data_IF_882865508550
#
_entry.id   IF_882865508550
#
_cell.length_a   1.000
_cell.length_b   1.000
_cell.length_c   1.000
_cell.angle_alpha   90.00
_cell.angle_beta   90.00
_cell.angle_gamma   90.00
#
_symmetry.space_group_name_H-M   'P 1'
#
loop_
_entity.id
_entity.type
_entity.pdbx_description
1 polymer ?
2 non-polymer ?
3 non-polymer ?
4 non-polymer ?
5 water ?
#
# COMPACT_ATOMS: atom_id res chain seq x y z
N UNK A 14 -29.24 -6.46 -12.31
CA UNK A 14 -28.37 -6.94 -13.36
C UNK A 14 -29.12 -8.05 -14.14
N UNK A 15 -29.28 -7.91 -15.46
CA UNK A 15 -30.22 -8.75 -16.20
C UNK A 15 -29.65 -10.14 -16.45
N UNK A 16 -30.55 -11.07 -16.76
CA UNK A 16 -30.14 -12.45 -17.00
C UNK A 16 -29.38 -12.57 -18.31
N UNK A 17 -29.79 -11.81 -19.33
CA UNK A 17 -29.05 -11.80 -20.59
C UNK A 17 -27.62 -11.36 -20.37
N UNK A 18 -27.42 -10.35 -19.51
CA UNK A 18 -26.07 -9.85 -19.25
C UNK A 18 -25.23 -10.90 -18.54
N UNK A 19 -25.80 -11.59 -17.54
CA UNK A 19 -25.05 -12.62 -16.83
C UNK A 19 -24.61 -13.72 -17.80
N UNK A 20 -25.52 -14.16 -18.68
CA UNK A 20 -25.15 -15.19 -19.63
C UNK A 20 -24.06 -14.70 -20.59
N UNK A 21 -24.08 -13.42 -20.94
CA UNK A 21 -23.00 -12.87 -21.76
C UNK A 21 -21.67 -12.93 -21.01
N UNK A 22 -21.67 -12.60 -19.72
CA UNK A 22 -20.45 -12.76 -18.92
C UNK A 22 -20.00 -14.22 -18.90
N UNK A 23 -20.94 -15.14 -18.70
CA UNK A 23 -20.59 -16.56 -18.65
C UNK A 23 -20.03 -17.01 -19.99
N UNK A 24 -20.51 -16.42 -21.09
CA UNK A 24 -20.00 -16.79 -22.40
C UNK A 24 -18.52 -16.42 -22.57
N UNK A 25 -18.04 -15.40 -21.85
CA UNK A 25 -16.64 -15.00 -21.97
C UNK A 25 -15.75 -15.87 -21.08
N UNK A 26 -16.09 -15.98 -19.78
CA UNK A 26 -15.15 -16.58 -18.83
C UNK A 26 -15.51 -18.01 -18.43
N UNK A 27 -16.69 -18.49 -18.79
CA UNK A 27 -17.09 -19.82 -18.35
C UNK A 27 -18.01 -19.75 -17.15
N UNK A 28 -19.03 -20.61 -17.15
CA UNK A 28 -19.98 -20.62 -16.05
C UNK A 28 -19.35 -20.70 -14.67
N UNK A 29 -18.33 -21.53 -14.41
CA UNK A 29 -17.76 -21.57 -13.05
C UNK A 29 -17.17 -20.25 -12.59
N UNK A 30 -16.88 -19.33 -13.51
CA UNK A 30 -16.13 -18.13 -13.17
C UNK A 30 -16.99 -16.87 -13.13
N UNK A 31 -18.32 -17.02 -13.05
CA UNK A 31 -19.26 -15.93 -12.83
C UNK A 31 -20.12 -16.30 -11.64
N UNK A 32 -20.26 -15.39 -10.68
CA UNK A 32 -21.15 -15.65 -9.56
C UNK A 32 -22.02 -14.45 -9.26
N UNK A 33 -23.32 -14.70 -9.12
CA UNK A 33 -24.25 -13.71 -8.56
C UNK A 33 -24.74 -14.11 -7.17
N UNK A 34 -24.11 -15.10 -6.54
CA UNK A 34 -24.51 -15.53 -5.21
C UNK A 34 -24.24 -14.46 -4.16
N UNK A 35 -25.19 -14.28 -3.24
CA UNK A 35 -25.09 -13.23 -2.22
C UNK A 35 -23.79 -13.32 -1.43
N UNK A 36 -23.47 -14.51 -0.90
CA UNK A 36 -22.29 -14.61 -0.04
C UNK A 36 -21.01 -14.31 -0.81
N UNK A 37 -20.94 -14.73 -2.07
CA UNK A 37 -19.75 -14.48 -2.88
C UNK A 37 -19.60 -12.99 -3.17
N UNK A 38 -20.71 -12.33 -3.49
CA UNK A 38 -20.66 -10.89 -3.71
C UNK A 38 -20.29 -10.14 -2.42
N UNK A 39 -20.85 -10.56 -1.28
CA UNK A 39 -20.52 -9.90 -0.02
C UNK A 39 -19.02 -10.00 0.27
N UNK A 40 -18.43 -11.18 0.03
CA UNK A 40 -17.00 -11.38 0.26
C UNK A 40 -16.14 -10.46 -0.60
N UNK A 41 -16.67 -9.98 -1.72
CA UNK A 41 -15.95 -9.10 -2.63
C UNK A 41 -16.42 -7.65 -2.56
N UNK A 42 -17.24 -7.30 -1.57
CA UNK A 42 -17.76 -5.96 -1.41
C UNK A 42 -17.04 -5.10 -0.39
N UNK A 43 -15.92 -5.57 0.15
CA UNK A 43 -15.21 -4.85 1.17
C UNK A 43 -13.74 -5.24 1.10
N UNK A 44 -12.90 -4.42 1.73
CA UNK A 44 -11.50 -4.76 1.87
C UNK A 44 -11.20 -4.87 3.36
N UNK A 45 -10.01 -4.50 3.79
CA UNK A 45 -9.68 -4.55 5.21
C UNK A 45 -10.03 -3.26 5.95
N UNK A 46 -10.59 -2.27 5.27
CA UNK A 46 -10.96 -0.99 5.88
C UNK A 46 -12.28 -1.11 6.63
N UNK A 47 -12.58 -0.07 7.42
CA UNK A 47 -13.89 0.02 8.06
C UNK A 47 -15.00 0.44 7.10
N UNK A 48 -14.68 0.76 5.84
CA UNK A 48 -15.72 1.20 4.92
C UNK A 48 -16.75 0.10 4.75
N UNK A 49 -18.02 0.48 4.80
CA UNK A 49 -19.08 -0.51 4.87
C UNK A 49 -19.12 -1.35 3.60
N UNK A 50 -19.34 -2.64 3.78
CA UNK A 50 -19.41 -3.55 2.64
C UNK A 50 -20.51 -3.12 1.68
N UNK A 51 -20.17 -3.03 0.40
CA UNK A 51 -21.13 -2.70 -0.64
C UNK A 51 -20.93 -3.73 -1.74
N UNK A 52 -21.81 -4.74 -1.79
CA UNK A 52 -21.57 -5.89 -2.64
C UNK A 52 -21.77 -5.53 -4.10
N UNK A 53 -20.87 -6.00 -4.96
CA UNK A 53 -21.12 -5.93 -6.39
C UNK A 53 -22.32 -6.79 -6.76
N UNK A 54 -22.86 -6.52 -7.95
CA UNK A 54 -23.96 -7.34 -8.45
C UNK A 54 -23.50 -8.69 -8.97
N UNK A 55 -22.23 -8.82 -9.33
CA UNK A 55 -21.67 -10.09 -9.76
C UNK A 55 -20.18 -10.05 -9.52
N UNK A 56 -19.58 -11.23 -9.41
CA UNK A 56 -18.13 -11.39 -9.38
C UNK A 56 -17.72 -12.27 -10.54
N UNK A 57 -16.67 -11.86 -11.25
CA UNK A 57 -16.20 -12.55 -12.45
C UNK A 57 -14.70 -12.78 -12.32
N UNK A 58 -14.25 -14.00 -12.66
CA UNK A 58 -12.84 -14.37 -12.66
C UNK A 58 -12.36 -14.61 -14.08
N UNK A 59 -11.85 -13.61 -14.78
CA UNK A 59 -11.29 -13.87 -16.11
C UNK A 59 -10.03 -14.72 -16.02
N UNK A 60 -9.86 -15.60 -17.01
CA UNK A 60 -8.76 -16.55 -17.03
C UNK A 60 -7.56 -16.12 -17.86
N UNK A 61 -7.70 -15.09 -18.69
CA UNK A 61 -6.60 -14.58 -19.49
C UNK A 61 -6.95 -13.15 -19.89
N UNK A 62 -5.98 -12.48 -20.53
CA UNK A 62 -6.17 -11.06 -20.82
C UNK A 62 -7.25 -10.84 -21.88
N UNK A 63 -7.38 -11.75 -22.85
CA UNK A 63 -8.48 -11.66 -23.80
C UNK A 63 -9.83 -11.61 -23.08
N UNK A 64 -10.00 -12.45 -22.05
CA UNK A 64 -11.23 -12.43 -21.28
C UNK A 64 -11.39 -11.14 -20.47
N UNK A 65 -10.30 -10.60 -19.93
CA UNK A 65 -10.42 -9.33 -19.22
C UNK A 65 -10.94 -8.25 -20.17
N UNK A 66 -10.38 -8.20 -21.36
CA UNK A 66 -10.77 -7.22 -22.36
C UNK A 66 -12.25 -7.37 -22.72
N UNK A 67 -12.69 -8.60 -22.95
CA UNK A 67 -14.07 -8.84 -23.37
C UNK A 67 -15.05 -8.59 -22.22
N UNK A 68 -14.66 -8.88 -20.97
CA UNK A 68 -15.54 -8.52 -19.86
C UNK A 68 -15.63 -7.01 -19.73
N UNK A 69 -14.50 -6.31 -19.82
CA UNK A 69 -14.54 -4.86 -19.71
C UNK A 69 -15.41 -4.24 -20.81
N UNK A 70 -15.24 -4.71 -22.04
CA UNK A 70 -16.02 -4.16 -23.15
C UNK A 70 -17.51 -4.42 -22.95
N UNK A 71 -17.86 -5.62 -22.50
CA UNK A 71 -19.27 -5.92 -22.25
C UNK A 71 -19.86 -5.00 -21.18
N UNK A 72 -19.16 -4.83 -20.05
CA UNK A 72 -19.65 -3.96 -19.00
C UNK A 72 -19.74 -2.53 -19.48
N UNK A 73 -18.66 -2.05 -20.10
CA UNK A 73 -18.56 -0.64 -20.44
C UNK A 73 -19.68 -0.23 -21.39
N UNK A 74 -19.88 -1.03 -22.44
CA UNK A 74 -20.89 -0.68 -23.43
C UNK A 74 -22.31 -0.87 -22.92
N UNK A 75 -22.51 -1.64 -21.86
CA UNK A 75 -23.83 -1.79 -21.26
C UNK A 75 -24.07 -0.86 -20.08
N UNK A 76 -23.11 0.01 -19.77
CA UNK A 76 -23.30 0.95 -18.68
C UNK A 76 -23.19 0.33 -17.31
N UNK A 77 -22.42 -0.75 -17.18
CA UNK A 77 -22.28 -1.47 -15.92
C UNK A 77 -20.93 -1.13 -15.31
N UNK A 78 -20.87 -0.66 -14.06
CA UNK A 78 -19.57 -0.35 -13.44
C UNK A 78 -18.69 -1.58 -13.32
N UNK A 79 -17.39 -1.32 -13.36
CA UNK A 79 -16.33 -2.33 -13.27
C UNK A 79 -15.52 -2.02 -12.02
N UNK A 80 -15.34 -3.04 -11.16
CA UNK A 80 -14.50 -2.86 -9.97
C UNK A 80 -13.37 -3.88 -10.02
N UNK A 81 -12.12 -3.47 -10.32
CA UNK A 81 -11.03 -4.44 -10.28
C UNK A 81 -10.77 -4.87 -8.84
N UNK A 82 -10.42 -6.14 -8.67
CA UNK A 82 -10.26 -6.73 -7.35
C UNK A 82 -9.02 -7.59 -7.38
N UNK A 83 -8.07 -7.30 -6.50
CA UNK A 83 -6.88 -8.12 -6.43
C UNK A 83 -6.99 -9.09 -5.27
N UNK A 84 -6.28 -8.80 -4.19
CA UNK A 84 -6.38 -9.61 -2.97
C UNK A 84 -7.25 -8.97 -1.89
N UNK A 85 -7.85 -7.82 -2.15
CA UNK A 85 -8.79 -7.22 -1.21
C UNK A 85 -8.19 -6.78 0.10
N UNK A 86 -6.89 -6.47 0.13
CA UNK A 86 -6.22 -6.02 1.35
C UNK A 86 -6.12 -4.50 1.46
N UNK A 87 -6.70 -3.76 0.52
CA UNK A 87 -6.67 -2.31 0.60
C UNK A 87 -7.36 -1.78 1.85
N UNK A 88 -7.06 -0.54 2.19
CA UNK A 88 -7.59 0.03 3.42
C UNK A 88 -8.33 1.35 3.19
N UNK A 89 -8.74 1.63 1.94
CA UNK A 89 -9.56 2.82 1.71
C UNK A 89 -10.85 2.52 0.95
N UNK A 90 -11.31 1.28 0.95
CA UNK A 90 -12.60 1.00 0.33
C UNK A 90 -12.54 0.96 -1.18
N UNK A 91 -11.34 0.73 -1.74
CA UNK A 91 -11.20 0.74 -3.18
C UNK A 91 -12.10 -0.25 -3.90
N UNK A 92 -12.33 -1.42 -3.30
CA UNK A 92 -13.15 -2.44 -3.97
C UNK A 92 -14.63 -2.34 -3.62
N UNK A 93 -15.04 -1.40 -2.76
CA UNK A 93 -16.44 -1.28 -2.38
C UNK A 93 -17.29 -0.88 -3.58
N UNK A 94 -18.34 -1.63 -3.85
CA UNK A 94 -19.12 -1.39 -5.07
C UNK A 94 -20.21 -0.34 -4.80
N UNK A 95 -19.78 0.91 -4.64
CA UNK A 95 -20.69 1.98 -4.24
C UNK A 95 -21.81 2.19 -5.25
N UNK A 96 -21.59 1.83 -6.52
CA UNK A 96 -22.63 1.91 -7.54
C UNK A 96 -22.98 0.54 -8.11
N UNK A 97 -22.75 -0.53 -7.35
CA UNK A 97 -23.00 -1.87 -7.86
C UNK A 97 -22.03 -2.21 -8.98
N UNK A 98 -22.45 -3.15 -9.82
CA UNK A 98 -21.70 -3.50 -11.01
C UNK A 98 -20.99 -4.83 -10.88
N UNK A 99 -19.95 -4.99 -11.72
CA UNK A 99 -19.23 -6.25 -11.85
C UNK A 99 -17.86 -6.13 -11.21
N UNK A 100 -17.60 -6.94 -10.19
CA UNK A 100 -16.30 -7.05 -9.55
C UNK A 100 -15.45 -8.06 -10.33
N UNK A 101 -14.29 -7.63 -10.82
CA UNK A 101 -13.46 -8.50 -11.63
C UNK A 101 -12.31 -8.97 -10.75
N UNK A 102 -12.41 -10.20 -10.24
CA UNK A 102 -11.33 -10.77 -9.45
C UNK A 102 -10.26 -11.29 -10.40
N UNK A 103 -9.06 -10.73 -10.32
CA UNK A 103 -8.04 -10.98 -11.30
C UNK A 103 -7.06 -12.08 -10.91
N UNK A 104 -7.30 -12.79 -9.79
CA UNK A 104 -6.22 -13.59 -9.23
C UNK A 104 -6.04 -14.96 -9.87
N UNK A 105 -6.93 -15.40 -10.77
CA UNK A 105 -6.63 -16.65 -11.45
C UNK A 105 -5.56 -16.49 -12.51
N UNK A 106 -5.22 -15.25 -12.90
CA UNK A 106 -4.09 -14.98 -13.78
C UNK A 106 -2.90 -14.83 -12.84
N UNK A 107 -2.15 -15.92 -12.64
CA UNK A 107 -1.22 -16.00 -11.52
C UNK A 107 0.18 -16.43 -11.95
N UNK A 108 0.58 -16.14 -13.18
CA UNK A 108 1.85 -16.60 -13.72
C UNK A 108 2.93 -15.54 -13.63
N UNK A 109 4.14 -15.99 -13.30
CA UNK A 109 5.36 -15.20 -13.44
C UNK A 109 5.95 -15.50 -14.80
N UNK A 110 6.29 -14.45 -15.56
CA UNK A 110 6.91 -14.63 -16.87
C UNK A 110 8.08 -13.67 -17.06
N UNK A 111 8.79 -13.88 -18.17
CA UNK A 111 9.86 -12.98 -18.60
C UNK A 111 10.82 -12.66 -17.46
N UNK A 112 11.17 -13.67 -16.68
CA UNK A 112 12.18 -13.46 -15.65
C UNK A 112 13.52 -13.20 -16.33
N UNK A 113 14.04 -12.00 -16.19
CA UNK A 113 15.29 -11.60 -16.80
C UNK A 113 16.25 -11.23 -15.67
N UNK A 114 16.89 -12.25 -15.08
CA UNK A 114 17.77 -11.99 -13.95
C UNK A 114 18.96 -11.12 -14.35
N UNK A 115 19.48 -11.32 -15.57
CA UNK A 115 20.60 -10.51 -16.05
C UNK A 115 20.25 -9.03 -16.18
N UNK A 116 18.97 -8.72 -16.37
CA UNK A 116 18.47 -7.36 -16.51
C UNK A 116 17.80 -6.85 -15.25
N UNK A 117 17.68 -7.69 -14.23
CA UNK A 117 17.02 -7.28 -12.97
C UNK A 117 15.54 -6.98 -13.19
N UNK A 118 14.83 -7.85 -13.93
CA UNK A 118 13.41 -7.55 -14.18
C UNK A 118 12.59 -8.83 -14.30
N UNK A 119 11.28 -8.68 -14.11
CA UNK A 119 10.35 -9.81 -14.17
C UNK A 119 8.96 -9.25 -14.47
N UNK A 120 8.11 -10.08 -15.07
CA UNK A 120 6.72 -9.73 -15.34
C UNK A 120 5.82 -10.64 -14.52
N UNK A 121 4.83 -10.04 -13.83
CA UNK A 121 3.91 -10.80 -12.98
C UNK A 121 2.46 -10.46 -13.31
N UNK A 122 1.61 -11.48 -13.28
CA UNK A 122 0.17 -11.35 -13.43
C UNK A 122 -0.47 -11.06 -12.07
N UNK A 123 -1.75 -10.66 -12.04
CA UNK A 123 -2.31 -10.15 -10.78
C UNK A 123 -2.38 -11.15 -9.63
N UNK A 124 -2.46 -12.46 -9.92
CA UNK A 124 -2.51 -13.42 -8.83
C UNK A 124 -1.19 -13.68 -8.12
N UNK A 125 -0.10 -13.11 -8.61
CA UNK A 125 1.21 -13.26 -7.98
C UNK A 125 1.33 -12.29 -6.81
N UNK A 126 1.59 -12.82 -5.62
CA UNK A 126 1.90 -11.98 -4.47
C UNK A 126 3.42 -11.82 -4.34
N UNK A 127 3.82 -10.85 -3.51
CA UNK A 127 5.24 -10.64 -3.26
C UNK A 127 5.88 -11.90 -2.67
N UNK A 128 5.19 -12.51 -1.70
CA UNK A 128 5.54 -13.84 -1.21
C UNK A 128 5.82 -14.84 -2.33
N UNK A 129 4.86 -15.03 -3.25
CA UNK A 129 5.06 -15.99 -4.33
C UNK A 129 6.26 -15.63 -5.18
N UNK A 130 6.43 -14.34 -5.49
CA UNK A 130 7.54 -13.93 -6.34
C UNK A 130 8.88 -14.20 -5.66
N UNK A 131 9.02 -13.79 -4.40
CA UNK A 131 10.30 -13.99 -3.73
C UNK A 131 10.59 -15.46 -3.49
N UNK A 132 9.56 -16.28 -3.29
CA UNK A 132 9.75 -17.72 -3.24
C UNK A 132 10.30 -18.22 -4.58
N UNK A 133 9.71 -17.75 -5.67
CA UNK A 133 10.16 -18.14 -7.00
C UNK A 133 11.61 -17.71 -7.25
N UNK A 134 12.04 -16.63 -6.64
CA UNK A 134 13.37 -16.10 -6.84
C UNK A 134 14.46 -16.59 -5.88
N UNK A 135 14.09 -17.53 -5.03
CA UNK A 135 15.07 -18.05 -4.11
C UNK A 135 16.21 -18.67 -4.89
N UNK A 136 17.41 -18.41 -4.44
CA UNK A 136 18.60 -18.94 -5.12
C UNK A 136 18.97 -18.22 -6.40
N UNK A 137 18.31 -17.11 -6.69
CA UNK A 137 18.66 -16.33 -7.84
C UNK A 137 19.59 -15.26 -7.43
N UNK A 138 19.67 -15.01 -6.15
CA UNK A 138 20.40 -13.85 -5.70
C UNK A 138 19.65 -12.55 -5.85
N UNK A 139 18.38 -12.59 -6.28
CA UNK A 139 17.58 -11.39 -6.46
C UNK A 139 16.34 -11.46 -5.59
N UNK A 140 15.73 -10.29 -5.38
CA UNK A 140 14.50 -10.22 -4.60
C UNK A 140 13.74 -8.98 -5.00
N UNK A 141 12.45 -8.98 -4.68
CA UNK A 141 11.61 -7.80 -4.87
C UNK A 141 11.36 -7.16 -3.52
N UNK A 142 11.72 -5.90 -3.33
CA UNK A 142 11.80 -5.34 -1.97
C UNK A 142 10.54 -4.68 -1.42
N UNK A 143 9.61 -4.21 -2.25
CA UNK A 143 8.50 -3.41 -1.72
C UNK A 143 7.58 -4.32 -0.92
N UNK A 144 7.44 -4.04 0.38
CA UNK A 144 6.88 -5.02 1.33
C UNK A 144 5.75 -4.43 2.18
N UNK A 145 4.55 -4.27 1.63
CA UNK A 145 3.39 -4.06 2.49
C UNK A 145 3.23 -5.22 3.46
N UNK A 146 2.58 -4.94 4.59
CA UNK A 146 2.41 -5.96 5.60
C UNK A 146 1.61 -7.16 5.11
N UNK A 147 0.63 -6.92 4.25
CA UNK A 147 -0.28 -7.96 3.79
C UNK A 147 0.32 -8.71 2.60
N UNK A 148 -0.17 -9.93 2.39
CA UNK A 148 0.19 -10.77 1.25
C UNK A 148 -0.59 -10.32 0.01
N UNK A 149 -0.19 -9.18 -0.51
CA UNK A 149 -1.00 -8.51 -1.52
C UNK A 149 -0.56 -8.87 -2.95
N UNK A 150 -1.54 -8.82 -3.84
CA UNK A 150 -1.27 -8.86 -5.27
C UNK A 150 -0.29 -7.75 -5.68
N UNK A 151 0.76 -8.13 -6.43
CA UNK A 151 1.73 -7.14 -6.89
C UNK A 151 1.11 -6.16 -7.87
N UNK A 152 0.18 -6.62 -8.71
CA UNK A 152 -0.52 -5.67 -9.58
C UNK A 152 -1.43 -4.76 -8.77
N UNK A 153 -2.01 -5.28 -7.69
CA UNK A 153 -2.78 -4.42 -6.80
C UNK A 153 -1.89 -3.38 -6.15
N UNK A 154 -0.67 -3.78 -5.80
CA UNK A 154 0.29 -2.84 -5.23
C UNK A 154 0.67 -1.77 -6.24
N UNK A 155 0.82 -2.14 -7.52
CA UNK A 155 1.01 -1.13 -8.54
C UNK A 155 -0.19 -0.20 -8.63
N UNK A 156 -1.40 -0.76 -8.54
CA UNK A 156 -2.61 0.06 -8.65
C UNK A 156 -2.72 1.06 -7.51
N UNK A 157 -2.33 0.66 -6.29
CA UNK A 157 -2.45 1.61 -5.19
C UNK A 157 -1.25 2.51 -4.99
N UNK A 158 -0.12 2.24 -5.67
CA UNK A 158 1.08 3.03 -5.41
C UNK A 158 1.74 2.67 -4.10
N UNK A 159 1.74 1.39 -3.74
CA UNK A 159 2.16 0.92 -2.42
C UNK A 159 3.63 1.20 -2.11
N UNK A 160 3.93 1.20 -0.81
CA UNK A 160 5.34 1.22 -0.39
C UNK A 160 5.45 0.20 0.74
N UNK A 161 6.45 0.36 1.60
CA UNK A 161 6.63 -0.57 2.70
C UNK A 161 7.88 -0.24 3.48
N UNK A 162 8.24 -1.13 4.42
CA UNK A 162 9.39 -0.83 5.28
C UNK A 162 10.68 -0.70 4.48
N UNK A 163 10.82 -1.43 3.37
CA UNK A 163 12.06 -1.39 2.60
C UNK A 163 12.17 -0.17 1.69
N UNK A 164 11.11 0.65 1.59
CA UNK A 164 11.08 1.70 0.56
C UNK A 164 12.12 2.78 0.82
N UNK A 165 12.45 3.05 2.08
CA UNK A 165 13.43 4.10 2.39
C UNK A 165 14.75 3.88 1.66
N UNK A 166 15.10 2.61 1.42
CA UNK A 166 16.32 2.28 0.69
C UNK A 166 16.06 1.85 -0.75
N UNK A 167 15.04 1.02 -0.97
CA UNK A 167 14.86 0.36 -2.26
C UNK A 167 13.74 0.95 -3.11
N UNK A 168 13.03 1.95 -2.62
CA UNK A 168 12.02 2.65 -3.39
C UNK A 168 10.61 2.09 -3.23
N UNK A 169 9.65 2.86 -3.75
CA UNK A 169 8.24 2.48 -3.71
C UNK A 169 7.86 1.70 -4.97
N UNK A 170 6.57 1.33 -5.10
CA UNK A 170 6.09 0.79 -6.38
C UNK A 170 6.39 1.74 -7.54
N UNK A 171 6.19 3.04 -7.34
CA UNK A 171 6.48 3.98 -8.43
C UNK A 171 7.93 3.89 -8.87
N UNK A 172 8.84 3.65 -7.92
CA UNK A 172 10.25 3.55 -8.27
C UNK A 172 10.57 2.23 -8.95
N UNK A 173 9.78 1.21 -8.74
CA UNK A 173 10.14 -0.14 -9.14
C UNK A 173 9.22 -0.75 -10.18
N UNK A 174 8.25 0.01 -10.70
CA UNK A 174 7.40 -0.45 -11.79
C UNK A 174 7.96 0.13 -13.09
N UNK A 175 8.38 -0.75 -14.00
CA UNK A 175 9.04 -0.36 -15.24
C UNK A 175 8.08 -0.40 -16.44
N UNK A 176 6.99 -1.13 -16.34
CA UNK A 176 6.03 -1.25 -17.43
C UNK A 176 4.77 -1.83 -16.82
N UNK A 177 3.63 -1.54 -17.48
CA UNK A 177 2.33 -2.07 -17.07
C UNK A 177 1.57 -2.51 -18.30
N UNK A 178 0.88 -3.64 -18.18
CA UNK A 178 -0.11 -4.06 -19.18
C UNK A 178 -1.48 -3.71 -18.60
N UNK A 179 -2.25 -2.92 -19.34
CA UNK A 179 -3.49 -2.36 -18.83
C UNK A 179 -4.60 -2.61 -19.84
N UNK A 180 -5.70 -3.19 -19.39
CA UNK A 180 -6.92 -3.25 -20.18
C UNK A 180 -7.68 -1.96 -19.87
N UNK A 181 -7.80 -1.09 -20.88
CA UNK A 181 -8.52 0.16 -20.69
C UNK A 181 -10.02 -0.10 -20.53
N UNK A 182 -10.77 0.89 -20.04
CA UNK A 182 -12.18 0.63 -19.71
C UNK A 182 -13.01 0.05 -20.84
N UNK A 183 -12.77 0.45 -22.08
CA UNK A 183 -13.55 -0.08 -23.18
C UNK A 183 -12.97 -1.36 -23.78
N UNK A 184 -11.93 -1.94 -23.15
CA UNK A 184 -11.37 -3.21 -23.58
C UNK A 184 -10.06 -3.15 -24.34
N UNK A 185 -9.61 -1.98 -24.78
CA UNK A 185 -8.36 -1.91 -25.51
C UNK A 185 -7.19 -2.30 -24.61
N UNK A 186 -6.15 -2.88 -25.21
CA UNK A 186 -4.98 -3.34 -24.47
C UNK A 186 -3.84 -2.35 -24.67
N UNK A 187 -3.33 -1.81 -23.56
CA UNK A 187 -2.23 -0.85 -23.55
C UNK A 187 -1.04 -1.43 -22.81
N UNK A 188 0.14 -1.36 -23.42
CA UNK A 188 1.39 -1.61 -22.71
C UNK A 188 2.02 -0.24 -22.51
N UNK A 189 2.08 0.21 -21.25
CA UNK A 189 2.29 1.64 -21.01
C UNK A 189 3.63 2.11 -21.56
N UNK A 190 4.66 1.26 -21.48
CA UNK A 190 5.97 1.58 -22.02
C UNK A 190 6.28 0.82 -23.30
N UNK A 191 5.29 0.14 -23.87
CA UNK A 191 5.51 -0.66 -25.07
C UNK A 191 5.59 -2.14 -24.76
N UNK A 192 5.02 -2.98 -25.63
CA UNK A 192 4.92 -4.41 -25.34
C UNK A 192 6.30 -5.03 -25.23
N UNK A 193 6.54 -5.69 -24.09
CA UNK A 193 7.76 -6.41 -23.87
C UNK A 193 8.95 -5.55 -23.47
N UNK A 194 8.77 -4.24 -23.34
CA UNK A 194 9.92 -3.39 -23.09
C UNK A 194 10.30 -3.33 -21.61
N UNK A 195 11.59 -3.22 -21.38
CA UNK A 195 12.11 -3.08 -20.02
C UNK A 195 13.49 -2.44 -20.14
N UNK A 196 13.74 -1.42 -19.34
CA UNK A 196 14.95 -0.63 -19.44
C UNK A 196 15.07 0.23 -18.19
N UNK A 197 16.23 0.87 -18.05
CA UNK A 197 16.48 1.65 -16.83
C UNK A 197 15.92 3.05 -16.90
N UNK A 198 15.83 3.65 -18.09
CA UNK A 198 15.34 5.02 -18.19
C UNK A 198 14.88 5.26 -19.62
N UNK A 199 13.97 6.22 -19.77
CA UNK A 199 13.50 6.61 -21.10
C UNK A 199 12.94 8.02 -21.05
N UNK A 200 13.15 8.75 -22.15
CA UNK A 200 12.48 10.02 -22.43
C UNK A 200 11.55 9.94 -23.63
N UNK A 201 11.12 8.74 -23.99
CA UNK A 201 10.36 8.52 -25.23
C UNK A 201 8.89 8.85 -25.04
N UNK A 202 8.49 10.05 -25.44
CA UNK A 202 7.08 10.41 -25.35
C UNK A 202 6.72 10.78 -23.92
N UNK A 203 5.43 10.72 -23.62
CA UNK A 203 4.97 10.96 -22.25
C UNK A 203 5.01 9.67 -21.45
N UNK A 204 5.43 9.76 -20.20
CA UNK A 204 5.56 8.55 -19.38
C UNK A 204 4.17 8.09 -18.96
N UNK A 205 3.65 7.07 -19.64
CA UNK A 205 2.32 6.56 -19.29
C UNK A 205 2.35 5.63 -18.08
N UNK A 206 3.49 4.98 -17.82
CA UNK A 206 3.54 4.03 -16.71
C UNK A 206 3.21 4.71 -15.39
N UNK A 207 3.80 5.89 -15.16
CA UNK A 207 3.56 6.58 -13.90
C UNK A 207 2.14 7.04 -13.70
N UNK A 208 1.39 7.24 -14.80
CA UNK A 208 -0.01 7.64 -14.68
C UNK A 208 -0.86 6.50 -14.11
N UNK A 209 -0.54 5.26 -14.47
CA UNK A 209 -1.37 4.15 -14.02
C UNK A 209 -0.94 3.61 -12.67
N UNK A 210 0.30 3.85 -12.24
CA UNK A 210 0.67 3.52 -10.88
C UNK A 210 -0.08 4.47 -9.95
N UNK A 211 -0.76 3.93 -8.95
CA UNK A 211 -1.55 4.78 -8.06
C UNK A 211 -2.87 5.22 -8.62
N UNK A 212 -3.36 4.55 -9.68
CA UNK A 212 -4.67 4.89 -10.25
C UNK A 212 -5.83 4.14 -9.60
N UNK A 213 -5.56 3.12 -8.79
CA UNK A 213 -6.57 2.48 -7.91
C UNK A 213 -7.72 1.86 -8.70
N UNK A 214 -7.49 1.44 -9.94
CA UNK A 214 -8.54 0.82 -10.72
C UNK A 214 -9.54 1.77 -11.32
N UNK A 215 -9.24 3.08 -11.32
CA UNK A 215 -10.14 4.06 -11.90
C UNK A 215 -9.77 4.46 -13.32
N UNK A 216 -8.63 4.00 -13.84
CA UNK A 216 -8.20 4.32 -15.19
C UNK A 216 -8.09 3.09 -16.08
N UNK A 217 -8.26 1.89 -15.55
CA UNK A 217 -8.03 0.69 -16.30
C UNK A 217 -7.64 -0.45 -15.38
N UNK A 218 -7.54 -1.65 -15.96
CA UNK A 218 -7.29 -2.88 -15.23
C UNK A 218 -5.87 -3.33 -15.51
N UNK A 219 -5.03 -3.39 -14.48
CA UNK A 219 -3.65 -3.83 -14.67
C UNK A 219 -3.63 -5.36 -14.76
N UNK A 220 -3.23 -5.89 -15.91
CA UNK A 220 -3.18 -7.34 -16.08
C UNK A 220 -1.77 -7.89 -16.08
N UNK A 221 -0.74 -7.05 -16.14
CA UNK A 221 0.58 -7.49 -15.73
C UNK A 221 1.39 -6.26 -15.32
N UNK A 222 2.40 -6.51 -14.49
CA UNK A 222 3.35 -5.49 -14.07
C UNK A 222 4.77 -6.00 -14.32
N UNK A 223 5.59 -5.16 -14.96
CA UNK A 223 7.02 -5.42 -15.08
C UNK A 223 7.74 -4.75 -13.93
N UNK A 224 8.45 -5.54 -13.13
CA UNK A 224 9.02 -5.08 -11.88
C UNK A 224 10.54 -5.06 -11.93
N UNK A 225 11.12 -4.05 -11.28
CA UNK A 225 12.56 -4.00 -11.04
C UNK A 225 12.93 -4.93 -9.88
N UNK A 226 13.89 -5.81 -10.13
CA UNK A 226 14.45 -6.68 -9.10
C UNK A 226 15.75 -6.09 -8.57
N UNK A 227 16.11 -6.49 -7.35
CA UNK A 227 17.29 -5.98 -6.67
C UNK A 227 18.17 -7.13 -6.21
N UNK A 228 19.49 -6.90 -6.12
CA UNK A 228 20.36 -7.96 -5.58
C UNK A 228 20.12 -8.13 -4.08
N UNK A 229 20.15 -9.38 -3.64
CA UNK A 229 20.04 -9.64 -2.21
C UNK A 229 21.24 -9.02 -1.50
N UNK A 230 21.05 -8.48 -0.29
CA UNK A 230 22.17 -7.84 0.41
C UNK A 230 23.23 -8.85 0.81
N UNK A 231 24.49 -8.39 0.77
CA UNK A 231 25.60 -9.25 1.15
C UNK A 231 25.43 -9.77 2.58
N UNK A 232 25.12 -8.87 3.51
CA UNK A 232 24.90 -9.23 4.90
C UNK A 232 23.82 -8.32 5.46
N UNK A 233 23.14 -8.81 6.50
CA UNK A 233 21.97 -8.15 7.06
C UNK A 233 22.06 -8.19 8.58
N UNK A 234 21.83 -7.05 9.23
CA UNK A 234 21.69 -6.99 10.68
C UNK A 234 20.47 -6.15 11.01
N UNK A 235 19.66 -6.66 11.95
CA UNK A 235 18.47 -5.96 12.41
C UNK A 235 18.58 -5.72 13.90
N UNK A 236 17.86 -4.72 14.39
CA UNK A 236 17.95 -4.37 15.80
C UNK A 236 16.72 -3.56 16.19
N UNK A 237 16.47 -3.49 17.49
CA UNK A 237 15.49 -2.56 18.00
C UNK A 237 16.19 -1.61 18.96
N UNK A 238 15.61 -0.41 19.09
CA UNK A 238 16.20 0.62 19.95
C UNK A 238 15.06 1.35 20.65
N UNK A 239 15.09 1.35 21.98
CA UNK A 239 14.02 1.94 22.78
C UNK A 239 14.42 3.35 23.22
N UNK A 240 13.45 4.25 23.23
CA UNK A 240 13.70 5.66 23.50
C UNK A 240 12.86 6.17 24.66
N UNK A 241 13.30 7.25 25.31
CA UNK A 241 12.50 7.81 26.41
C UNK A 241 11.24 8.52 25.96
N UNK A 242 11.14 8.93 24.69
CA UNK A 242 9.97 9.67 24.26
C UNK A 242 9.83 9.53 22.75
N UNK A 243 8.65 9.89 22.27
CA UNK A 243 8.40 9.97 20.81
C UNK A 243 9.37 10.96 20.18
N UNK A 244 9.50 12.14 20.80
CA UNK A 244 10.41 13.17 20.31
C UNK A 244 11.82 12.62 20.09
N UNK A 245 12.33 11.85 21.05
CA UNK A 245 13.69 11.32 20.94
C UNK A 245 13.81 10.34 19.78
N UNK A 246 12.80 9.51 19.57
CA UNK A 246 12.86 8.52 18.49
C UNK A 246 12.79 9.19 17.13
N UNK A 247 11.93 10.20 17.00
CA UNK A 247 11.76 10.84 15.69
C UNK A 247 12.92 11.79 15.39
N UNK A 248 13.46 12.47 16.41
CA UNK A 248 14.68 13.26 16.19
C UNK A 248 15.81 12.37 15.73
N UNK A 249 15.97 11.19 16.36
CA UNK A 249 17.00 10.25 15.90
C UNK A 249 16.78 9.90 14.43
N UNK A 250 15.52 9.63 14.07
CA UNK A 250 15.21 9.30 12.68
C UNK A 250 15.64 10.42 11.74
N UNK A 251 15.18 11.64 12.01
CA UNK A 251 15.54 12.76 11.14
C UNK A 251 17.05 12.91 11.05
N UNK A 252 17.76 12.76 12.17
CA UNK A 252 19.20 12.95 12.15
C UNK A 252 19.92 11.81 11.43
N UNK A 253 19.40 10.58 11.50
CA UNK A 253 19.96 9.49 10.72
C UNK A 253 19.83 9.79 9.23
N UNK A 254 18.66 10.29 8.81
CA UNK A 254 18.47 10.61 7.39
C UNK A 254 19.33 11.77 6.95
N UNK A 255 19.44 12.83 7.78
CA UNK A 255 20.26 13.97 7.39
C UNK A 255 21.74 13.62 7.38
N UNK A 256 22.15 12.60 8.15
CA UNK A 256 23.51 12.10 8.10
C UNK A 256 23.74 11.14 6.94
N UNK A 257 22.71 10.86 6.15
CA UNK A 257 22.82 10.08 4.92
C UNK A 257 23.25 8.63 5.17
N UNK A 258 22.91 8.08 6.34
CA UNK A 258 23.13 6.66 6.59
C UNK A 258 22.16 5.87 5.72
N UNK A 259 22.65 4.96 4.87
CA UNK A 259 21.75 4.25 3.93
C UNK A 259 21.03 3.08 4.59
N UNK A 260 20.29 3.38 5.66
CA UNK A 260 19.55 2.34 6.39
C UNK A 260 18.60 1.61 5.45
N UNK A 261 18.47 0.31 5.65
CA UNK A 261 17.56 -0.48 4.82
C UNK A 261 16.13 -0.36 5.31
N UNK A 262 15.96 -0.29 6.63
CA UNK A 262 14.66 -0.21 7.28
C UNK A 262 14.78 0.69 8.51
N UNK A 263 13.82 1.59 8.67
CA UNK A 263 13.72 2.39 9.90
C UNK A 263 12.24 2.64 10.21
N UNK A 264 11.70 1.80 11.08
CA UNK A 264 10.28 1.78 11.42
C UNK A 264 10.06 2.28 12.83
N UNK A 265 9.06 3.13 12.99
CA UNK A 265 8.69 3.65 14.31
C UNK A 265 7.45 2.95 14.85
N UNK A 266 7.48 2.64 16.16
CA UNK A 266 6.32 2.17 16.90
C UNK A 266 6.25 2.99 18.17
N UNK A 267 5.07 3.53 18.49
CA UNK A 267 5.01 4.20 19.79
C UNK A 267 4.82 3.14 20.86
N UNK A 268 4.77 3.56 22.12
CA UNK A 268 4.63 2.58 23.21
C UNK A 268 3.36 1.75 23.07
N UNK A 269 2.25 2.37 22.66
CA UNK A 269 1.00 1.63 22.47
C UNK A 269 1.16 0.56 21.40
N UNK A 270 1.72 0.94 20.24
CA UNK A 270 1.99 -0.04 19.18
C UNK A 270 2.92 -1.14 19.66
N UNK A 271 3.99 -0.78 20.38
CA UNK A 271 4.95 -1.77 20.82
C UNK A 271 4.29 -2.79 21.74
N UNK A 272 3.49 -2.31 22.70
CA UNK A 272 2.78 -3.22 23.59
C UNK A 272 1.82 -4.12 22.81
N UNK A 273 1.06 -3.53 21.88
CA UNK A 273 0.14 -4.34 21.06
C UNK A 273 0.88 -5.42 20.29
N UNK A 274 2.03 -5.07 19.71
CA UNK A 274 2.81 -6.05 18.96
C UNK A 274 3.39 -7.12 19.89
N UNK A 275 3.87 -6.71 21.07
CA UNK A 275 4.33 -7.66 22.07
C UNK A 275 3.26 -8.71 22.35
N UNK A 276 2.03 -8.23 22.56
CA UNK A 276 0.92 -9.09 22.96
C UNK A 276 0.43 -9.97 21.83
N UNK A 277 0.67 -9.59 20.59
CA UNK A 277 0.13 -10.29 19.43
C UNK A 277 1.14 -11.21 18.77
N UNK A 278 2.39 -11.10 19.16
CA UNK A 278 3.43 -11.91 18.61
C UNK A 278 4.39 -12.45 19.69
N UNK A 280 6.98 -11.22 20.79
CA UNK A 280 8.01 -10.29 21.13
C UNK A 280 7.86 -9.86 22.56
N UNK A 281 8.95 -9.43 23.16
CA UNK A 281 8.90 -8.92 24.50
C UNK A 281 9.81 -7.72 24.57
N UNK A 282 9.65 -6.80 23.64
CA UNK A 282 10.42 -5.57 23.63
C UNK A 282 9.99 -4.68 24.78
N UNK A 283 10.91 -3.89 25.33
CA UNK A 283 10.51 -2.86 26.31
C UNK A 283 9.41 -1.98 25.74
N UNK A 284 8.38 -1.75 26.54
CA UNK A 284 7.22 -0.95 26.14
C UNK A 284 7.64 0.52 26.17
N UNK A 285 7.97 1.05 25.00
CA UNK A 285 8.56 2.37 24.83
C UNK A 285 8.47 2.72 23.36
N UNK A 286 8.54 4.00 23.02
CA UNK A 286 8.69 4.36 21.59
C UNK A 286 9.98 3.75 21.07
N UNK A 287 9.87 3.01 19.96
CA UNK A 287 10.92 2.11 19.52
C UNK A 287 11.15 2.30 18.04
N UNK A 288 12.41 2.20 17.63
CA UNK A 288 12.75 2.06 16.22
C UNK A 288 13.12 0.59 15.97
N UNK A 289 12.54 0.02 14.91
CA UNK A 289 13.01 -1.23 14.34
C UNK A 289 13.95 -0.84 13.19
N UNK A 290 15.16 -1.37 13.21
CA UNK A 290 16.20 -0.94 12.28
C UNK A 290 16.73 -2.15 11.53
N UNK A 291 17.11 -1.94 10.26
CA UNK A 291 17.82 -2.98 9.52
C UNK A 291 18.87 -2.34 8.64
N UNK A 292 20.03 -2.99 8.52
CA UNK A 292 21.16 -2.49 7.79
C UNK A 292 21.61 -3.56 6.81
N UNK A 293 21.95 -3.14 5.59
CA UNK A 293 22.43 -4.02 4.53
C UNK A 293 23.82 -3.55 4.11
N UNK A 294 24.70 -4.51 3.87
CA UNK A 294 25.98 -4.18 3.28
C UNK A 294 26.98 -5.30 3.51
N UNK A 295 28.24 -4.98 3.27
CA UNK A 295 29.33 -5.85 3.65
C UNK A 295 29.58 -5.74 5.15
N UNK A 296 30.39 -6.67 5.68
CA UNK A 296 30.70 -6.68 7.11
C UNK A 296 31.24 -5.33 7.56
N UNK A 297 32.16 -4.76 6.77
CA UNK A 297 32.78 -3.49 7.14
C UNK A 297 31.85 -2.32 6.90
N UNK A 298 31.06 -2.37 5.82
CA UNK A 298 30.08 -1.33 5.57
C UNK A 298 29.02 -1.30 6.66
N UNK A 299 28.65 -2.48 7.16
CA UNK A 299 27.68 -2.56 8.26
C UNK A 299 28.23 -1.95 9.53
N UNK A 300 29.50 -2.23 9.85
CA UNK A 300 30.09 -1.71 11.08
C UNK A 300 30.15 -0.20 11.05
N UNK A 301 30.45 0.38 9.89
CA UNK A 301 30.43 1.84 9.76
C UNK A 301 29.03 2.38 9.95
N UNK A 302 28.04 1.79 9.26
CA UNK A 302 26.67 2.25 9.40
C UNK A 302 26.19 2.16 10.83
N UNK A 303 26.46 1.02 11.48
CA UNK A 303 26.02 0.82 12.86
C UNK A 303 26.63 1.85 13.79
N UNK A 304 27.93 2.09 13.63
CA UNK A 304 28.63 3.06 14.48
C UNK A 304 27.99 4.44 14.37
N UNK A 305 27.79 4.92 13.14
CA UNK A 305 27.22 6.24 12.96
C UNK A 305 25.77 6.31 13.42
N UNK A 306 25.02 5.22 13.24
CA UNK A 306 23.62 5.22 13.68
C UNK A 306 23.51 5.11 15.19
N UNK A 307 24.35 4.28 15.82
CA UNK A 307 24.29 4.16 17.28
C UNK A 307 24.66 5.47 17.96
N UNK A 308 25.62 6.21 17.37
CA UNK A 308 25.98 7.51 17.94
C UNK A 308 24.79 8.46 17.94
N UNK A 309 24.06 8.52 16.82
CA UNK A 309 22.91 9.42 16.76
C UNK A 309 21.83 8.99 17.75
N UNK A 310 21.52 7.69 17.81
CA UNK A 310 20.47 7.25 18.72
C UNK A 310 20.86 7.51 20.17
N UNK A 311 22.13 7.27 20.49
CA UNK A 311 22.63 7.54 21.85
C UNK A 311 22.44 9.00 22.24
N UNK A 312 22.72 9.92 21.31
CA UNK A 312 22.56 11.35 21.59
C UNK A 312 21.14 11.68 22.02
N UNK A 313 20.16 10.89 21.58
CA UNK A 313 18.77 11.14 21.87
C UNK A 313 18.22 10.16 22.90
N UNK A 314 19.10 9.51 23.66
CA UNK A 314 18.69 8.64 24.72
C UNK A 314 18.31 7.23 24.32
N UNK A 315 18.66 6.81 23.10
CA UNK A 315 18.31 5.46 22.68
C UNK A 315 19.08 4.41 23.46
N UNK A 316 18.41 3.28 23.69
CA UNK A 316 19.04 2.13 24.30
C UNK A 316 20.12 1.56 23.40
N UNK A 317 21.02 0.79 24.01
CA UNK A 317 21.92 -0.02 23.22
C UNK A 317 21.09 -0.94 22.34
N UNK A 318 21.52 -1.12 21.10
CA UNK A 318 20.73 -1.90 20.14
C UNK A 318 20.51 -3.32 20.65
N UNK A 319 19.25 -3.75 20.63
CA UNK A 319 18.90 -5.15 20.88
C UNK A 319 18.90 -5.89 19.53
N UNK A 320 19.91 -6.73 19.32
CA UNK A 320 20.16 -7.29 18.00
C UNK A 320 19.22 -8.44 17.68
N UNK A 321 19.05 -8.68 16.38
CA UNK A 321 18.28 -9.81 15.86
C UNK A 321 19.00 -10.43 14.66
N UNK A 324 18.53 -14.86 12.30
CA UNK A 324 17.76 -15.19 11.11
C UNK A 324 16.29 -15.33 11.40
N UNK A 325 15.96 -16.35 12.14
CA UNK A 325 14.60 -16.55 12.50
C UNK A 325 14.12 -15.43 13.39
N UNK A 326 15.04 -14.84 14.15
CA UNK A 326 14.67 -13.79 15.06
C UNK A 326 14.36 -12.52 14.28
N UNK A 327 15.13 -12.29 13.24
CA UNK A 327 14.86 -11.16 12.40
C UNK A 327 13.53 -11.38 11.69
N UNK A 328 13.31 -12.59 11.20
CA UNK A 328 12.01 -12.84 10.57
C UNK A 328 10.87 -12.62 11.55
N UNK A 329 11.05 -13.05 12.82
CA UNK A 329 10.04 -12.80 13.84
C UNK A 329 9.80 -11.32 14.02
N UNK A 330 10.88 -10.53 14.03
CA UNK A 330 10.74 -9.10 14.26
C UNK A 330 9.92 -8.45 13.15
N UNK A 331 10.25 -8.74 11.89
CA UNK A 331 9.56 -8.10 10.79
C UNK A 331 8.17 -8.68 10.56
N UNK A 332 7.96 -9.95 10.92
CA UNK A 332 6.61 -10.49 10.87
C UNK A 332 5.69 -9.77 11.86
N UNK A 333 6.19 -9.48 13.06
CA UNK A 333 5.38 -8.73 14.01
C UNK A 333 5.09 -7.32 13.49
N UNK A 334 6.08 -6.67 12.88
CA UNK A 334 5.85 -5.36 12.30
C UNK A 334 4.80 -5.44 11.20
N UNK A 335 4.93 -6.42 10.30
CA UNK A 335 3.99 -6.57 9.21
C UNK A 335 2.57 -6.87 9.70
N UNK A 336 2.43 -7.40 10.92
CA UNK A 336 1.11 -7.69 11.48
C UNK A 336 0.62 -6.62 12.44
N UNK A 337 1.29 -5.46 12.49
CA UNK A 337 0.90 -4.39 13.39
C UNK A 337 -0.57 -4.02 13.25
N UNK A 338 -1.09 -4.03 12.03
CA UNK A 338 -2.50 -3.75 11.82
C UNK A 338 -3.37 -4.69 12.65
N UNK A 339 -3.07 -5.99 12.59
CA UNK A 339 -3.87 -6.96 13.33
C UNK A 339 -3.57 -6.92 14.82
N UNK A 340 -2.32 -6.61 15.19
CA UNK A 340 -1.99 -6.42 16.60
C UNK A 340 -2.81 -5.28 17.20
N UNK A 341 -3.04 -4.24 16.44
CA UNK A 341 -3.83 -3.14 16.94
C UNK A 341 -5.28 -3.51 17.11
N UNK A 342 -5.82 -4.19 16.12
CA UNK A 342 -7.20 -4.57 16.16
C UNK A 342 -7.46 -5.45 17.35
N UNK A 343 -6.50 -6.26 17.67
CA UNK A 343 -6.63 -7.18 18.78
C UNK A 343 -6.69 -6.48 20.14
N UNK A 344 -6.36 -5.22 20.22
CA UNK A 344 -6.50 -4.49 21.48
C UNK A 344 -7.95 -4.39 21.90
N UNK A 345 -8.87 -4.40 20.93
CA UNK A 345 -10.31 -4.31 21.20
C UNK A 345 -11.03 -5.23 20.23
N UNK A 346 -11.12 -6.52 20.55
CA UNK A 346 -11.74 -7.47 19.63
C UNK A 346 -13.16 -7.06 19.24
N UNK A 347 -13.51 -7.36 18.00
CA UNK A 347 -14.78 -6.95 17.43
C UNK A 347 -14.77 -5.58 16.75
N UNK A 348 -13.75 -4.76 17.01
CA UNK A 348 -13.69 -3.45 16.40
C UNK A 348 -13.05 -3.53 15.01
N UNK A 349 -13.24 -2.46 14.25
CA UNK A 349 -12.55 -2.26 12.99
C UNK A 349 -11.56 -1.10 13.16
N UNK A 350 -10.88 -0.74 12.06
CA UNK A 350 -9.86 0.28 12.20
C UNK A 350 -9.79 1.13 10.94
N UNK A 351 -9.32 2.36 11.13
CA UNK A 351 -8.97 3.26 10.04
C UNK A 351 -7.53 3.68 10.22
N UNK A 352 -6.75 3.61 9.15
CA UNK A 352 -5.36 4.08 9.19
C UNK A 352 -5.27 5.43 8.50
N UNK A 353 -4.58 6.36 9.15
CA UNK A 353 -4.07 7.54 8.48
C UNK A 353 -2.75 7.20 7.81
N UNK A 354 -2.22 8.14 7.03
CA UNK A 354 -1.10 7.83 6.15
C UNK A 354 -0.38 9.09 5.66
N UNK A 355 -0.32 10.13 6.49
CA UNK A 355 0.28 11.37 6.01
C UNK A 355 1.77 11.19 5.77
N UNK A 356 2.32 12.01 4.89
CA UNK A 356 3.74 12.05 4.62
C UNK A 356 4.14 13.52 4.49
N UNK A 357 5.12 13.94 5.29
CA UNK A 357 5.47 15.36 5.38
C UNK A 357 6.97 15.51 5.08
N UNK A 358 7.41 16.72 4.77
CA UNK A 358 8.85 17.00 4.73
C UNK A 358 9.51 16.52 6.02
N UNK A 359 10.66 15.84 5.91
CA UNK A 359 11.17 15.12 7.07
C UNK A 359 11.42 16.05 8.24
N UNK A 360 11.82 17.30 7.98
CA UNK A 360 12.12 18.17 9.10
C UNK A 360 10.87 18.50 9.91
N UNK A 361 9.68 18.33 9.34
CA UNK A 361 8.43 18.56 10.06
C UNK A 361 7.87 17.30 10.70
N UNK A 362 8.52 16.15 10.52
CA UNK A 362 8.01 14.91 11.09
C UNK A 362 8.00 14.94 12.62
N UNK A 363 9.03 15.46 13.30
CA UNK A 363 8.94 15.54 14.77
C UNK A 363 7.72 16.28 15.27
N UNK A 364 7.44 17.47 14.73
CA UNK A 364 6.26 18.22 15.18
C UNK A 364 4.99 17.39 15.04
N UNK A 365 4.70 16.90 13.85
CA UNK A 365 3.43 16.25 13.64
C UNK A 365 3.25 14.92 14.37
N UNK A 366 4.32 14.18 14.54
CA UNK A 366 4.17 12.94 15.24
C UNK A 366 3.95 13.17 16.72
N UNK A 367 4.69 14.10 17.26
CA UNK A 367 4.54 14.42 18.68
C UNK A 367 3.17 15.00 18.91
N UNK A 368 2.77 15.91 18.05
CA UNK A 368 1.41 16.46 18.14
C UNK A 368 0.36 15.38 18.00
N UNK A 369 0.57 14.40 17.10
CA UNK A 369 -0.41 13.32 16.95
C UNK A 369 -0.46 12.47 18.20
N UNK A 370 0.69 12.18 18.79
CA UNK A 370 0.73 11.43 20.05
C UNK A 370 -0.02 12.18 21.14
N UNK A 371 0.22 13.49 21.25
CA UNK A 371 -0.48 14.29 22.25
C UNK A 371 -1.99 14.29 22.00
N UNK A 372 -2.39 14.33 20.72
CA UNK A 372 -3.80 14.39 20.40
C UNK A 372 -4.49 13.06 20.65
N UNK A 373 -3.78 11.94 20.44
CA UNK A 373 -4.36 10.65 20.76
C UNK A 373 -4.59 10.52 22.27
N UNK A 374 -3.61 10.94 23.09
CA UNK A 374 -3.80 10.90 24.54
C UNK A 374 -5.01 11.70 24.97
N UNK A 375 -5.17 12.91 24.43
CA UNK A 375 -6.21 13.83 24.90
C UNK A 375 -7.62 13.43 24.48
N UNK A 376 -7.81 12.29 23.80
CA UNK A 376 -9.09 11.92 23.22
C UNK A 376 -9.54 10.56 23.73
N UNK A 377 -10.82 10.24 23.50
CA UNK A 377 -11.32 8.92 23.91
C UNK A 377 -10.92 7.82 22.95
N UNK A 378 -10.21 8.15 21.88
CA UNK A 378 -9.90 7.15 20.88
C UNK A 378 -8.74 6.28 21.33
N UNK A 379 -8.81 5.01 20.98
CA UNK A 379 -7.67 4.11 21.06
C UNK A 379 -6.91 4.16 19.74
N UNK A 380 -5.66 4.63 19.79
CA UNK A 380 -4.85 4.69 18.60
C UNK A 380 -3.45 4.20 18.85
N UNK A 381 -2.89 3.50 17.86
CA UNK A 381 -1.49 3.10 17.88
C UNK A 381 -0.79 3.80 16.73
N UNK A 382 0.49 4.11 16.91
CA UNK A 382 1.27 4.81 15.89
C UNK A 382 2.38 3.90 15.38
N UNK A 383 2.52 3.82 14.06
CA UNK A 383 3.52 2.95 13.45
C UNK A 383 3.82 3.52 12.07
N UNK A 384 5.05 3.34 11.61
CA UNK A 384 5.24 3.41 10.16
C UNK A 384 6.60 3.89 9.71
N UNK A 385 6.60 4.26 8.43
CA UNK A 385 7.78 4.40 7.59
C UNK A 385 8.37 5.81 7.75
N UNK A 386 8.89 6.07 8.96
CA UNK A 386 9.38 7.40 9.28
C UNK A 386 10.61 7.77 8.46
N UNK A 387 11.31 6.79 7.91
CA UNK A 387 12.39 7.09 6.99
C UNK A 387 11.94 7.85 5.77
N UNK A 388 10.66 7.72 5.41
CA UNK A 388 10.06 8.46 4.31
C UNK A 388 9.34 9.72 4.78
N UNK A 389 9.39 10.05 6.06
CA UNK A 389 8.55 11.13 6.55
C UNK A 389 7.09 10.75 6.64
N UNK A 390 6.79 9.47 6.78
CA UNK A 390 5.45 8.89 6.66
C UNK A 390 5.15 8.13 7.95
N UNK A 391 3.89 8.13 8.36
CA UNK A 391 3.49 7.29 9.48
C UNK A 391 1.99 7.02 9.41
N UNK A 392 1.57 6.00 10.16
CA UNK A 392 0.17 5.63 10.27
C UNK A 392 -0.29 5.81 11.72
N UNK A 393 -1.43 6.44 11.90
CA UNK A 393 -2.20 6.35 13.13
C UNK A 393 -3.30 5.33 12.89
N UNK A 394 -3.27 4.23 13.64
CA UNK A 394 -4.30 3.20 13.54
C UNK A 394 -5.36 3.50 14.58
N UNK A 395 -6.54 3.94 14.13
CA UNK A 395 -7.63 4.34 15.01
C UNK A 395 -8.69 3.26 15.03
N UNK A 396 -8.99 2.73 16.23
CA UNK A 396 -9.96 1.66 16.36
C UNK A 396 -11.38 2.23 16.39
N UNK A 397 -12.33 1.50 15.79
CA UNK A 397 -13.72 1.92 15.70
C UNK A 397 -14.62 0.74 16.04
N UNK A 398 -15.60 1.00 16.90
CA UNK A 398 -16.59 0.00 17.16
C UNK A 398 -17.60 0.17 16.07
N UNK A 399 -17.85 -0.90 15.32
CA UNK A 399 -18.87 -0.69 14.31
C UNK A 399 -20.32 -0.80 14.82
N UNK A 401 -20.93 2.18 17.24
CA UNK A 401 -20.88 3.46 17.92
C UNK A 401 -20.66 4.52 16.89
N UNK A 402 -21.74 4.96 16.28
CA UNK A 402 -21.63 5.93 15.23
C UNK A 402 -21.00 7.18 15.76
N UNK A 403 -21.11 7.41 17.05
CA UNK A 403 -20.41 8.62 17.48
C UNK A 403 -18.89 8.42 17.48
N UNK A 404 -18.43 7.24 17.92
CA UNK A 404 -16.99 6.97 17.89
C UNK A 404 -16.47 7.03 16.46
N UNK A 405 -17.24 6.50 15.51
CA UNK A 405 -16.78 6.51 14.14
C UNK A 405 -16.74 7.93 13.58
N UNK A 406 -17.57 8.85 14.11
CA UNK A 406 -17.45 10.22 13.61
C UNK A 406 -16.23 10.90 14.21
N UNK A 407 -15.93 10.60 15.48
CA UNK A 407 -14.76 11.17 16.14
C UNK A 407 -13.47 10.64 15.50
N UNK A 408 -13.48 9.37 15.08
CA UNK A 408 -12.32 8.84 14.37
C UNK A 408 -12.16 9.53 13.02
N UNK A 409 -13.27 9.78 12.35
CA UNK A 409 -13.17 10.32 11.01
C UNK A 409 -12.75 11.79 11.08
N UNK A 410 -13.21 12.49 12.12
CA UNK A 410 -12.80 13.88 12.32
C UNK A 410 -11.34 13.98 12.74
N UNK A 411 -10.88 13.03 13.56
CA UNK A 411 -9.46 12.98 13.91
C UNK A 411 -8.61 12.79 12.66
N UNK A 412 -9.01 11.89 11.79
CA UNK A 412 -8.25 11.61 10.58
C UNK A 412 -8.16 12.80 9.64
N UNK A 413 -9.26 13.49 9.48
CA UNK A 413 -9.26 14.66 8.64
C UNK A 413 -8.45 15.81 9.20
N UNK A 414 -8.50 16.00 10.52
CA UNK A 414 -7.69 17.03 11.10
C UNK A 414 -6.20 16.70 10.96
N UNK A 415 -5.84 15.46 11.16
CA UNK A 415 -4.44 15.11 10.96
C UNK A 415 -4.04 15.30 9.50
N UNK A 416 -4.91 14.89 8.58
CA UNK A 416 -4.62 15.11 7.17
C UNK A 416 -4.40 16.58 6.85
N UNK A 417 -5.26 17.46 7.38
CA UNK A 417 -5.11 18.87 7.08
C UNK A 417 -3.88 19.48 7.75
N UNK A 418 -3.50 18.98 8.93
CA UNK A 418 -2.24 19.43 9.53
C UNK A 418 -1.05 19.07 8.63
N UNK A 419 -1.08 17.86 8.06
CA UNK A 419 -0.03 17.46 7.13
C UNK A 419 0.00 18.37 5.90
N UNK A 420 -1.16 18.68 5.35
CA UNK A 420 -1.20 19.57 4.20
C UNK A 420 -0.68 20.96 4.58
N UNK A 421 -0.98 21.42 5.80
CA UNK A 421 -0.46 22.71 6.21
C UNK A 421 1.05 22.74 6.28
N UNK A 422 1.70 21.59 6.48
CA UNK A 422 3.15 21.49 6.57
C UNK A 422 3.81 21.22 5.22
N UNK A 423 3.06 21.31 4.12
CA UNK A 423 3.61 21.06 2.80
C UNK A 423 3.63 19.61 2.38
N UNK A 424 2.95 18.73 3.11
CA UNK A 424 2.98 17.29 2.85
C UNK A 424 1.79 16.80 2.05
N UNK A 425 1.57 15.49 2.14
CA UNK A 425 0.51 14.84 1.39
C UNK A 425 -0.36 14.02 2.35
N UNK A 426 -1.63 13.86 1.97
CA UNK A 426 -2.57 13.14 2.83
C UNK A 426 -2.40 11.63 2.77
N UNK A 427 -1.68 11.11 1.77
CA UNK A 427 -1.42 9.67 1.76
C UNK A 427 -0.08 9.39 1.12
N UNK A 428 0.80 8.71 1.87
CA UNK A 428 2.09 8.32 1.33
C UNK A 428 2.07 7.06 0.50
N UNK A 429 1.09 6.17 0.72
CA UNK A 429 1.09 4.88 0.05
C UNK A 429 -0.28 4.19 -0.08
N UNK A 430 -1.20 4.41 0.86
CA UNK A 430 -2.45 3.66 0.87
C UNK A 430 -3.38 4.09 -0.26
N UNK A 431 -3.35 5.34 -0.64
CA UNK A 431 -4.28 5.85 -1.64
C UNK A 431 -5.43 6.63 -1.05
N UNK A 432 -6.36 6.97 -1.93
CA UNK A 432 -7.49 7.84 -1.62
C UNK A 432 -8.78 7.05 -1.41
N UNK A 433 -9.07 6.11 -2.31
CA UNK A 433 -10.28 5.32 -2.22
C UNK A 433 -11.50 6.16 -1.96
N UNK A 434 -12.26 5.75 -0.94
CA UNK A 434 -13.43 6.49 -0.49
C UNK A 434 -13.12 7.49 0.61
N UNK A 435 -11.99 7.36 1.29
CA UNK A 435 -11.75 8.09 2.53
C UNK A 435 -11.12 9.47 2.43
N UNK A 436 -10.31 9.73 1.41
CA UNK A 436 -9.52 10.96 1.37
C UNK A 436 -9.87 11.83 0.17
N UNK A 437 -11.09 11.73 -0.35
CA UNK A 437 -11.42 12.47 -1.59
C UNK A 437 -11.45 13.96 -1.35
N UNK A 438 -11.96 14.40 -0.19
CA UNK A 438 -11.95 15.83 0.10
C UNK A 438 -10.54 16.33 0.38
N UNK A 439 -9.74 15.55 1.11
CA UNK A 439 -8.36 15.96 1.35
C UNK A 439 -7.59 16.11 0.04
N UNK A 440 -7.84 15.22 -0.94
CA UNK A 440 -7.14 15.35 -2.22
C UNK A 440 -7.48 16.67 -2.89
N UNK A 441 -8.76 17.06 -2.87
CA UNK A 441 -9.15 18.33 -3.45
C UNK A 441 -8.39 19.49 -2.80
N UNK A 442 -8.22 19.43 -1.47
CA UNK A 442 -7.45 20.48 -0.80
C UNK A 442 -5.98 20.41 -1.18
N UNK A 443 -5.47 19.19 -1.35
CA UNK A 443 -4.03 19.00 -1.57
C UNK A 443 -3.58 19.59 -2.91
N UNK A 444 -4.33 19.39 -3.99
CA UNK A 444 -3.86 19.80 -5.31
C UNK A 444 -4.66 20.96 -5.90
N UNK A 445 -5.75 21.39 -5.28
CA UNK A 445 -6.42 22.60 -5.69
C UNK A 445 -7.26 22.43 -6.94
N UNK A 446 -7.96 23.50 -7.34
CA UNK A 446 -8.91 23.37 -8.46
C UNK A 446 -8.27 22.96 -9.77
N UNK A 447 -7.07 23.46 -10.09
CA UNK A 447 -6.50 23.12 -11.38
C UNK A 447 -5.95 21.69 -11.34
N UNK A 448 -5.41 21.28 -10.18
CA UNK A 448 -5.00 19.89 -10.02
C UNK A 448 -6.17 18.93 -10.16
N UNK A 449 -7.29 19.25 -9.53
CA UNK A 449 -8.46 18.39 -9.61
C UNK A 449 -8.98 18.30 -11.03
N UNK A 450 -9.14 19.45 -11.70
CA UNK A 450 -9.69 19.40 -13.06
C UNK A 450 -8.75 18.62 -13.98
N UNK A 451 -7.43 18.79 -13.82
CA UNK A 451 -6.49 18.07 -14.66
C UNK A 451 -6.58 16.57 -14.41
N UNK A 452 -6.67 16.16 -13.15
CA UNK A 452 -6.83 14.73 -12.89
C UNK A 452 -8.13 14.22 -13.50
N UNK A 453 -9.20 15.01 -13.40
CA UNK A 453 -10.48 14.58 -13.90
C UNK A 453 -10.50 14.53 -15.41
N UNK A 454 -9.76 15.44 -16.07
CA UNK A 454 -9.67 15.36 -17.52
C UNK A 454 -8.94 14.10 -17.95
N UNK A 455 -7.94 13.67 -17.17
CA UNK A 455 -7.25 12.42 -17.47
C UNK A 455 -8.20 11.24 -17.29
N UNK A 456 -8.93 11.24 -16.17
CA UNK A 456 -9.96 10.22 -15.92
C UNK A 456 -10.98 10.17 -17.05
N UNK A 457 -11.45 11.33 -17.51
CA UNK A 457 -12.49 11.34 -18.53
C UNK A 457 -11.99 10.85 -19.89
N UNK A 458 -10.73 11.09 -20.24
CA UNK A 458 -10.34 10.60 -21.55
C UNK A 458 -10.16 9.10 -21.54
N UNK A 459 -9.74 8.52 -20.42
CA UNK A 459 -9.54 7.09 -20.37
C UNK A 459 -10.86 6.36 -20.06
N UNK A 460 -11.75 6.99 -19.29
CA UNK A 460 -13.02 6.38 -18.87
C UNK A 460 -14.16 7.36 -19.15
N UNK A 461 -14.52 7.57 -20.42
CA UNK A 461 -15.55 8.59 -20.72
C UNK A 461 -16.85 8.39 -19.99
N UNK A 462 -17.31 7.15 -19.89
CA UNK A 462 -18.61 6.89 -19.27
C UNK A 462 -18.55 6.81 -17.74
N UNK A 463 -17.38 6.96 -17.14
CA UNK A 463 -17.27 6.95 -15.69
C UNK A 463 -17.60 5.64 -15.04
N UNK A 464 -17.34 4.53 -15.72
CA UNK A 464 -17.70 3.19 -15.25
C UNK A 464 -16.54 2.43 -14.64
N UNK A 465 -15.34 3.00 -14.64
CA UNK A 465 -14.14 2.33 -14.16
C UNK A 465 -13.99 2.67 -12.68
N UNK A 466 -14.47 1.77 -11.81
CA UNK A 466 -14.48 1.93 -10.36
C UNK A 466 -15.01 3.30 -9.93
N UNK A 467 -16.30 3.57 -10.18
CA UNK A 467 -16.84 4.90 -9.86
C UNK A 467 -16.85 5.19 -8.36
N UNK A 468 -16.79 6.48 -8.04
CA UNK A 468 -16.85 6.91 -6.67
C UNK A 468 -15.54 6.91 -5.91
N UNK A 469 -14.43 6.62 -6.57
CA UNK A 469 -13.13 6.51 -5.92
C UNK A 469 -12.18 7.58 -6.43
N UNK A 470 -11.34 8.07 -5.53
CA UNK A 470 -10.26 9.02 -5.82
C UNK A 470 -10.79 10.42 -6.12
N UNK A 471 -11.54 10.56 -7.21
CA UNK A 471 -12.10 11.86 -7.60
C UNK A 471 -13.57 11.92 -7.26
#
# INVERSE_FOLDING_TARGET
WSHPQFEKGSQGGLSQDFVEALKAVVGSPHVSTASAVREQHGHDESMHRCQPPDAVVWPQNVDQVSRVASLCYNQGVPIIPFGTGTGVEGGVCAVQGGVCINLTHMDQITELNTEDFSVVVEPGVTRKALNTHLRDSGLWFPVDPGADASLCGMAATGASGTNAVRYGTMRDNVINLEVVLPDGRLLHTAGRGRHYRKSAAGYNLTGLFVGSEGTLGIITSTTLRLHPAPEATVAATCAFPSVQAAVDSTVQILQAAVPVARIEFLDDVMMDACNRHSKLNCPVAPTLFLEFHGSQQTLAEQLQRTEAITQDNGGSHFSWAKEAEKRNELWAARHNAWYAALALSPGSKAYSTDVCVPISRLPEILVETKEEIKASKLTGAIVGHVGDGNFHCILLVDPDDAEEQRRVKAFAENLGRRALALGGTCTGEHGIGLGKRQLLQEEVGPVGVETMRQLKNTLDPRGLMNPGKVL
#
